data_IF_949315415245
#
_entry.id   IF_949315415245
#
_cell.length_a   1.000
_cell.length_b   1.000
_cell.length_c   1.000
_cell.angle_alpha   90.00
_cell.angle_beta   90.00
_cell.angle_gamma   90.00
#
_symmetry.space_group_name_H-M   'P 1'
#
loop_
_entity.id
_entity.type
_entity.pdbx_description
1 polymer ?
#
# COMPACT_ATOMS: atom_id res chain seq x y z
N UNK A 1 -17.41 39.19 -41.17
CA UNK A 1 -16.81 38.27 -41.64
C UNK A 1 -16.46 37.88 -39.60
N UNK A 2 -16.99 38.41 -38.77
CA UNK A 2 -16.76 38.06 -37.18
C UNK A 2 -17.27 37.01 -36.28
N UNK A 3 -18.58 36.43 -37.76
CA UNK A 3 -19.39 35.40 -36.38
C UNK A 3 -18.94 34.11 -36.90
N UNK A 4 -18.10 34.01 -37.92
CA UNK A 4 -16.64 32.41 -37.81
C UNK A 4 -16.00 32.47 -36.89
N UNK A 5 -14.99 33.45 -36.62
CA UNK A 5 -14.51 33.75 -35.26
C UNK A 5 -14.69 33.42 -33.69
N UNK A 6 -16.31 33.64 -33.88
CA UNK A 6 -16.81 33.28 -32.12
C UNK A 6 -17.31 32.27 -32.36
N UNK A 7 -17.90 31.58 -33.34
CA UNK A 7 -18.05 29.81 -33.63
C UNK A 7 -16.72 28.78 -33.24
N UNK A 8 -16.10 29.43 -33.53
CA UNK A 8 -14.31 28.01 -33.78
C UNK A 8 -14.00 28.85 -31.93
N UNK A 9 -14.05 29.60 -31.34
CA UNK A 9 -13.61 30.18 -30.06
C UNK A 9 -14.73 29.18 -29.06
N UNK A 10 -16.15 29.17 -29.41
CA UNK A 10 -16.83 28.57 -28.77
C UNK A 10 -16.68 26.96 -28.72
N UNK A 11 -16.54 26.68 -29.64
CA UNK A 11 -16.20 25.17 -30.14
C UNK A 11 -14.92 24.63 -29.77
N UNK A 12 -13.95 25.62 -29.99
CA UNK A 12 -12.58 25.17 -29.00
C UNK A 12 -12.73 25.31 -27.27
N UNK A 13 -13.48 26.19 -26.82
CA UNK A 13 -13.84 26.12 -25.39
C UNK A 13 -14.80 24.41 -24.53
N UNK A 14 -15.30 24.56 -25.51
CA UNK A 14 -16.78 23.29 -25.68
C UNK A 14 -15.68 22.04 -25.97
N UNK A 15 -14.64 21.85 -26.27
CA UNK A 15 -13.70 20.75 -26.56
C UNK A 15 -12.50 20.31 -25.66
N UNK A 16 -12.52 21.66 -24.98
CA UNK A 16 -11.22 22.03 -23.75
C UNK A 16 -12.03 21.29 -22.89
N UNK A 17 -13.46 21.71 -22.21
CA UNK A 17 -14.17 21.39 -21.44
C UNK A 17 -14.42 19.77 -21.46
N UNK A 18 -14.54 19.18 -22.68
CA UNK A 18 -14.83 17.30 -23.00
C UNK A 18 -13.40 16.98 -22.75
N UNK A 19 -12.64 17.29 -22.94
CA UNK A 19 -10.98 16.39 -22.89
C UNK A 19 -11.19 16.63 -21.23
N UNK A 20 -11.31 18.17 -20.50
CA UNK A 20 -11.14 17.88 -19.11
C UNK A 20 -11.89 17.17 -18.53
N UNK A 21 -12.89 16.72 -18.92
CA UNK A 21 -14.03 15.66 -18.14
C UNK A 21 -13.95 14.39 -18.14
N UNK A 22 -13.37 14.07 -19.52
CA UNK A 22 -12.68 13.00 -19.76
C UNK A 22 -11.82 12.33 -19.25
N UNK A 23 -10.87 13.10 -18.74
CA UNK A 23 -9.22 13.00 -18.27
C UNK A 23 -9.81 12.96 -16.52
N UNK A 24 -10.98 13.47 -16.23
CA UNK A 24 -11.39 13.39 -15.06
C UNK A 24 -11.81 12.02 -14.63
N UNK A 25 -12.85 11.68 -15.92
CA UNK A 25 -13.66 10.52 -16.00
C UNK A 25 -12.61 9.44 -16.00
N UNK A 26 -11.69 9.40 -16.49
CA UNK A 26 -10.82 8.25 -17.46
C UNK A 26 -10.12 7.81 -15.44
N UNK A 27 -9.53 9.03 -14.92
CA UNK A 27 -8.88 8.76 -13.08
C UNK A 27 -9.55 8.49 -12.03
N UNK A 28 -10.90 8.41 -12.47
CA UNK A 28 -12.13 8.27 -11.67
C UNK A 28 -12.14 6.45 -12.02
N UNK A 29 -12.12 6.29 -12.46
CA UNK A 29 -12.23 5.00 -13.27
C UNK A 29 -11.23 3.85 -12.83
N UNK A 30 -9.86 4.56 -13.23
CA UNK A 30 -8.55 3.78 -12.55
C UNK A 30 -8.27 3.87 -11.18
N UNK A 31 -8.93 4.74 -10.41
CA UNK A 31 -8.80 4.17 -9.04
C UNK A 31 -9.97 3.80 -8.64
N UNK A 32 -10.97 3.35 -9.46
CA UNK A 32 -12.12 2.52 -8.85
C UNK A 32 -11.89 1.28 -9.51
N UNK A 33 -11.01 0.55 -10.68
CA UNK A 33 -10.54 -0.20 -10.67
C UNK A 33 -9.33 -0.71 -9.58
N UNK A 34 -8.18 0.32 -9.70
CA UNK A 34 -7.27 -0.24 -8.41
C UNK A 34 -8.45 -0.63 -7.23
N UNK A 35 -9.19 0.25 -6.94
CA UNK A 35 -9.82 0.28 -5.45
C UNK A 35 -10.41 -1.43 -5.43
N UNK A 36 -11.18 -1.92 -6.37
CA UNK A 36 -11.65 -3.31 -6.89
C UNK A 36 -10.84 -4.67 -6.68
N UNK A 37 -9.36 -4.52 -7.45
CA UNK A 37 -8.50 -5.02 -7.61
C UNK A 37 -7.84 -5.22 -6.13
N UNK A 38 -7.64 -4.11 -4.84
CA UNK A 38 -7.25 -4.37 -4.13
C UNK A 38 -8.17 -4.92 -2.95
N UNK A 39 -9.41 -4.94 -3.04
CA UNK A 39 -10.69 -5.20 -2.56
C UNK A 39 -10.84 -7.06 -2.68
N UNK A 40 -10.75 -7.27 -4.28
CA UNK A 40 -10.03 -8.72 -4.54
C UNK A 40 -9.61 -9.67 -3.88
N UNK A 41 -8.21 -8.96 -3.92
CA UNK A 41 -6.76 -9.27 -3.07
C UNK A 41 -7.31 -9.66 -2.11
N UNK A 42 -7.47 -8.78 -0.75
CA UNK A 42 -8.24 -8.74 0.16
C UNK A 42 -8.71 -9.74 0.64
N UNK A 43 -10.07 -9.83 -0.81
CA UNK A 43 -10.91 -11.17 -0.07
C UNK A 43 -10.40 -12.48 -0.61
N UNK A 44 -9.20 -12.65 -1.37
CA UNK A 44 -8.52 -14.03 -1.59
C UNK A 44 -7.73 -14.18 -0.25
N UNK A 45 -7.12 -13.69 0.74
CA UNK A 45 -6.68 -13.87 1.29
C UNK A 45 -7.54 -14.00 2.76
N UNK A 46 -8.94 -14.03 2.80
CA UNK A 46 -10.38 -14.40 3.48
C UNK A 46 -10.32 -15.73 3.64
N UNK A 47 -10.56 -16.65 2.00
CA UNK A 47 -11.17 -17.40 2.31
C UNK A 47 -10.30 -18.43 1.68
N UNK A 48 -8.37 -17.73 1.35
CA UNK A 48 -7.87 -18.90 1.53
C UNK A 48 -6.27 -18.63 1.96
N UNK A 49 -6.07 -18.40 3.58
CA UNK A 49 -4.85 -18.11 3.96
C UNK A 49 -3.85 -18.49 3.85
N UNK A 50 -3.78 -19.31 2.89
CA UNK A 50 -2.27 -20.44 2.14
C UNK A 50 -2.01 -19.55 1.03
N UNK A 51 -2.94 -18.54 0.23
CA UNK A 51 -2.36 -17.28 -0.31
C UNK A 51 -1.19 -16.76 -0.33
N UNK A 52 -1.22 -16.71 1.26
CA UNK A 52 0.04 -15.63 1.74
C UNK A 52 0.84 -16.43 2.82
N UNK A 53 0.97 -18.03 2.78
CA UNK A 53 1.56 -18.84 4.05
C UNK A 53 3.25 -18.92 3.33
N UNK A 54 3.50 -18.85 2.01
CA UNK A 54 5.41 -18.78 1.99
C UNK A 54 5.38 -17.48 1.42
N UNK A 55 6.95 -17.24 1.49
CA UNK A 55 7.46 -16.07 0.95
C UNK A 55 7.47 -15.77 -0.79
N UNK A 56 6.94 -16.62 -1.19
CA UNK A 56 6.61 -16.12 -2.66
C UNK A 56 5.34 -15.86 -2.64
N UNK A 57 4.67 -16.12 -2.39
CA UNK A 57 3.45 -15.88 -2.29
C UNK A 57 2.57 -14.95 -1.65
N UNK A 58 2.92 -14.75 -0.44
CA UNK A 58 3.44 -13.38 0.54
C UNK A 58 4.26 -11.99 -0.85
N UNK A 59 5.14 -12.33 -1.44
CA UNK A 59 5.37 -11.05 -2.44
C UNK A 59 4.39 -10.86 -2.97
N UNK A 60 3.98 -11.65 -3.74
CA UNK A 60 3.27 -11.81 -5.06
C UNK A 60 1.87 -10.97 -4.57
N UNK A 61 1.53 -10.98 -3.31
CA UNK A 61 0.07 -10.65 -2.70
C UNK A 61 0.36 -9.29 -2.39
N UNK A 62 1.83 -8.95 -2.05
CA UNK A 62 1.63 -7.86 -1.62
C UNK A 62 1.97 -6.87 -2.99
N UNK A 63 2.96 -7.26 -4.28
CA UNK A 63 2.95 -6.67 -5.11
C UNK A 63 1.77 -6.24 -6.41
N UNK A 64 0.63 -7.81 -6.01
CA UNK A 64 -0.75 -7.60 -6.45
C UNK A 64 -1.75 -6.32 -6.11
N UNK A 65 -1.21 -6.25 -4.69
CA UNK A 65 -2.02 -5.14 -3.91
C UNK A 65 -1.38 -3.54 -4.06
N UNK A 66 0.20 -3.61 -3.94
CA UNK A 66 0.39 -2.24 -4.27
C UNK A 66 0.21 -2.05 -5.58
N UNK A 67 0.05 -2.65 -6.61
CA UNK A 67 0.05 -2.10 -8.11
C UNK A 67 -1.71 -1.42 -8.28
N UNK A 68 -2.54 -2.06 -7.11
CA UNK A 68 -3.83 -1.51 -6.88
C UNK A 68 -3.59 -0.35 -6.08
N UNK A 69 -2.88 0.25 -5.32
CA UNK A 69 -2.96 0.99 -4.30
C UNK A 69 -2.21 2.41 -5.16
N UNK A 70 -1.37 1.84 -5.93
CA UNK A 70 -0.44 2.88 -7.04
C UNK A 70 -1.71 3.72 -7.74
N UNK A 71 -2.87 2.81 -8.12
CA UNK A 71 -3.68 3.26 -8.68
C UNK A 71 -4.51 5.18 -8.18
N UNK A 72 -4.14 4.79 -6.80
CA UNK A 72 -5.09 6.08 -6.09
C UNK A 72 -4.26 7.19 -6.41
N UNK A 73 -4.62 8.32 -5.93
CA UNK A 73 -4.28 9.51 -6.54
C UNK A 73 -3.32 9.94 -5.46
N UNK A 74 -4.63 10.13 -4.18
CA UNK A 74 -3.89 10.80 -3.16
C UNK A 74 -2.79 9.70 -2.35
N UNK A 75 -1.84 11.02 -1.90
CA UNK A 75 -0.63 10.62 -1.38
C UNK A 75 -0.33 9.96 -0.31
N UNK A 76 -1.50 10.52 0.69
CA UNK A 76 -1.53 10.44 1.97
C UNK A 76 -2.39 8.87 2.26
N UNK A 77 -3.86 8.83 1.41
CA UNK A 77 -4.23 7.61 1.09
C UNK A 77 -3.48 6.15 0.87
N UNK A 78 -2.74 6.81 -0.35
CA UNK A 78 -1.61 5.33 -0.55
C UNK A 78 -0.77 5.03 0.53
N UNK A 79 0.12 6.03 1.00
CA UNK A 79 0.82 5.44 2.35
C UNK A 79 0.42 4.98 3.47
N UNK A 80 -0.86 5.46 3.66
CA UNK A 80 -1.88 4.35 4.78
C UNK A 80 -1.87 2.96 4.24
N UNK A 81 -2.80 2.97 2.76
CA UNK A 81 -2.99 1.76 2.36
C UNK A 81 -2.03 1.14 1.94
N UNK A 82 -0.81 1.28 1.96
CA UNK A 82 0.71 0.54 1.82
C UNK A 82 1.00 -0.03 3.15
N UNK A 83 1.15 0.55 4.07
CA UNK A 83 1.03 0.41 5.45
C UNK A 83 0.14 -0.64 5.73
N UNK A 84 -1.01 -0.46 5.82
CA UNK A 84 -2.24 -1.61 5.75
C UNK A 84 -1.82 -3.09 4.94
N UNK A 85 -1.02 -2.81 3.60
CA UNK A 85 -1.32 -4.08 2.88
C UNK A 85 0.32 -4.90 3.36
N UNK A 86 1.03 -3.85 3.80
CA UNK A 86 2.43 -4.69 4.22
C UNK A 86 1.76 -5.25 4.96
N UNK A 87 0.94 -4.83 6.45
CA UNK A 87 0.86 -5.40 7.53
C UNK A 87 -0.05 -6.39 7.38
N UNK A 88 -0.76 -6.61 6.19
CA UNK A 88 -1.71 -7.83 6.17
C UNK A 88 -0.60 -8.63 5.90
N UNK A 89 0.13 -8.59 4.39
CA UNK A 89 1.17 -9.37 4.03
C UNK A 89 2.08 -10.34 5.37
N UNK A 90 2.09 -9.48 6.15
CA UNK A 90 3.42 -9.87 7.23
C UNK A 90 2.86 -10.84 8.00
N UNK A 91 1.61 -9.89 8.87
CA UNK A 91 0.85 -10.40 9.93
C UNK A 91 0.53 -11.95 10.26
N UNK A 92 0.47 -12.73 9.13
CA UNK A 92 0.29 -13.74 8.46
C UNK A 92 1.39 -14.76 9.01
N UNK A 93 2.26 -14.34 8.88
CA UNK A 93 3.73 -15.00 8.83
C UNK A 93 4.60 -14.59 10.15
N UNK A 94 4.48 -13.61 10.12
CA UNK A 94 5.76 -12.82 11.74
C UNK A 94 5.12 -12.82 12.75
N UNK A 95 3.71 -13.45 12.65
CA UNK A 95 2.99 -13.24 14.07
C UNK A 95 3.74 -13.41 15.66
N UNK A 96 4.70 -13.74 15.69
CA UNK A 96 6.16 -13.63 16.98
C UNK A 96 6.57 -12.48 17.28
N UNK A 97 6.98 -11.52 15.74
CA UNK A 97 8.10 -10.73 16.35
C UNK A 97 6.66 -9.04 16.32
N UNK A 98 5.30 -9.04 16.40
CA UNK A 98 4.78 -8.53 15.68
C UNK A 98 4.23 -8.50 17.57
N UNK A 99 4.04 -9.15 18.01
CA UNK A 99 3.83 -9.79 19.74
C UNK A 99 4.68 -8.67 20.77
N UNK A 100 5.85 -8.47 20.28
CA UNK A 100 7.19 -7.80 20.87
C UNK A 100 6.70 -6.22 20.86
N UNK A 101 5.93 -5.79 20.47
CA UNK A 101 5.52 -4.17 20.56
C UNK A 101 4.37 -4.14 20.89
N UNK A 102 3.48 -5.05 20.45
CA UNK A 102 1.83 -5.20 21.07
C UNK A 102 1.48 -6.06 21.50
N UNK A 103 0.34 -5.41 22.17
CA UNK A 103 -0.40 -6.08 23.14
C UNK A 103 -2.04 -7.33 22.35
N UNK A 104 -1.17 -7.16 20.74
CA UNK A 104 -2.14 -7.93 19.71
C UNK A 104 -1.66 -8.96 18.83
N UNK A 105 -2.52 -9.88 19.14
CA UNK A 105 -2.22 -11.22 18.47
C UNK A 105 -2.61 -10.58 16.98
N UNK A 106 -1.72 -11.78 15.85
CA UNK A 106 -1.78 -11.48 15.15
C UNK A 106 -2.88 -11.57 13.95
N UNK A 107 -4.21 -12.61 14.71
CA UNK A 107 -5.35 -12.20 13.91
C UNK A 107 -6.21 -11.21 14.15
N UNK A 108 -5.87 -10.54 15.25
CA UNK A 108 -6.26 -8.91 15.34
C UNK A 108 -5.41 -7.86 14.68
N UNK A 109 -4.40 -7.67 14.60
CA UNK A 109 -3.53 -7.09 13.57
C UNK A 109 -4.17 -6.99 12.36
N UNK A 110 -4.36 -8.20 11.76
CA UNK A 110 -5.09 -8.83 9.79
C UNK A 110 -5.91 -7.92 10.24
N UNK A 111 -7.58 -8.85 10.78
CA UNK A 111 -8.12 -8.00 11.15
C UNK A 111 -8.48 -6.14 11.03
N UNK A 112 -7.38 -5.64 11.80
CA UNK A 112 -7.02 -4.24 12.09
C UNK A 112 -7.25 -3.35 10.52
N UNK A 113 -6.07 -3.86 10.08
CA UNK A 113 -5.37 -3.55 8.48
C UNK A 113 -6.05 -3.69 7.70
N UNK A 114 -6.89 -5.42 7.15
CA UNK A 114 -8.07 -5.18 6.53
C UNK A 114 -8.75 -4.69 6.99
N UNK A 115 -9.67 -4.37 7.87
CA UNK A 115 -10.84 -3.35 8.00
C UNK A 115 -10.26 -2.12 7.45
N UNK A 116 -9.16 -1.51 7.87
CA UNK A 116 -8.47 0.01 7.65
C UNK A 116 -8.78 0.28 5.98
N UNK A 117 -8.29 -0.53 5.14
CA UNK A 117 -7.81 -0.46 3.89
C UNK A 117 -9.53 -0.58 3.18
N UNK A 118 -10.47 -1.57 3.80
CA UNK A 118 -11.65 -1.11 3.23
C UNK A 118 -12.37 -0.40 3.56
N UNK A 119 -12.23 0.17 4.56
CA UNK A 119 -12.70 1.97 5.25
C UNK A 119 -12.25 2.85 4.40
N UNK A 120 -10.66 2.88 4.11
CA UNK A 120 -10.36 3.66 3.28
C UNK A 120 -10.62 3.78 1.99
N UNK A 121 -10.88 2.52 1.48
CA UNK A 121 -11.39 2.84 -0.07
C UNK A 121 -13.07 2.91 -0.09
N UNK A 122 -13.73 2.12 0.55
CA UNK A 122 -15.10 2.70 0.86
C UNK A 122 -15.47 4.20 0.75
N UNK A 123 -15.04 5.14 1.87
CA UNK A 123 -14.91 6.39 1.78
C UNK A 123 -14.27 7.51 0.94
N UNK A 124 -13.22 6.59 0.07
CA UNK A 124 -12.75 6.97 -1.13
C UNK A 124 -13.71 6.89 -2.26
N UNK A 125 -14.49 5.66 -2.56
CA UNK A 125 -14.46 5.83 -3.44
C UNK A 125 -16.42 6.40 -3.54
N UNK A 126 -16.75 6.68 -2.27
CA UNK A 126 -18.34 7.44 -2.05
C UNK A 126 -18.06 9.02 -2.18
N UNK A 127 -16.25 9.32 -2.94
CA UNK A 127 -15.97 11.18 -2.48
C UNK A 127 -15.88 11.20 -1.08
N UNK A 128 -15.90 10.66 0.22
CA UNK A 128 -15.72 11.08 1.44
C UNK A 128 -14.17 11.13 1.74
N UNK A 129 -14.18 11.70 2.67
CA UNK A 129 -12.29 11.90 3.77
C UNK A 129 -12.27 10.45 4.46
N UNK A 130 -11.37 10.22 3.69
CA UNK A 130 -10.35 8.84 4.36
C UNK A 130 -10.56 8.71 6.50
N UNK A 131 -11.09 7.98 6.63
CA UNK A 131 -11.60 8.12 8.43
C UNK A 131 -10.09 8.03 8.91
N UNK A 132 -10.01 8.74 10.36
CA UNK A 132 -9.09 8.51 10.60
C UNK A 132 -8.40 7.20 11.31
N UNK A 133 -7.29 6.90 11.44
CA UNK A 133 -6.45 5.87 11.55
C UNK A 133 -7.22 4.83 12.98
N UNK A 134 -7.26 4.49 13.00
CA UNK A 134 -7.86 3.89 14.87
C UNK A 134 -6.14 3.93 15.52
N UNK A 135 -5.78 4.24 17.09
CA UNK A 135 -4.81 4.47 17.44
C UNK A 135 -4.42 3.06 17.52
N UNK A 136 -4.97 2.52 17.77
CA UNK A 136 -4.56 0.30 17.82
C UNK A 136 -3.79 0.15 16.64
N UNK A 137 -4.16 0.40 15.39
CA UNK A 137 -3.06 0.70 14.20
C UNK A 137 -2.58 1.53 13.81
N UNK A 138 -2.18 2.81 14.92
CA UNK A 138 -1.06 3.37 14.66
C UNK A 138 -0.23 2.62 14.74
N UNK A 139 -0.06 2.43 16.61
CA UNK A 139 0.57 1.51 17.01
C UNK A 139 1.05 0.50 16.67
N UNK A 140 0.48 -0.34 15.73
CA UNK A 140 0.55 -1.53 15.49
C UNK A 140 2.01 -1.18 13.63
N UNK A 141 1.60 -0.58 13.22
CA UNK A 141 2.13 0.39 11.66
C UNK A 141 3.73 0.69 12.79
N UNK A 142 3.48 1.77 13.31
CA UNK A 142 5.08 1.93 14.31
C UNK A 142 6.11 0.92 15.02
N UNK A 143 5.08 0.08 15.29
CA UNK A 143 5.89 -0.98 16.25
C UNK A 143 6.34 -1.68 14.76
N UNK A 144 5.96 -2.25 13.90
CA UNK A 144 6.36 -3.22 12.17
C UNK A 144 7.65 -2.01 11.89
N UNK A 145 7.16 -0.98 11.35
CA UNK A 145 8.87 0.00 10.98
C UNK A 145 9.17 0.31 11.75
N UNK A 146 9.36 0.09 13.18
CA UNK A 146 10.67 -0.21 13.91
C UNK A 146 11.17 -1.09 14.17
N UNK A 147 10.03 -2.38 13.44
CA UNK A 147 11.15 -3.89 13.42
C UNK A 147 12.07 -3.80 12.13
N UNK A 148 11.13 -3.41 11.30
CA UNK A 148 12.20 -3.01 9.82
C UNK A 148 13.66 -2.79 9.67
N UNK A 149 13.25 -0.99 10.49
CA UNK A 149 14.91 -0.79 10.81
C UNK A 149 15.75 -1.51 11.27
N UNK A 150 15.46 -2.04 12.46
CA UNK A 150 16.06 -3.26 13.44
C UNK A 150 16.83 -4.29 12.46
N UNK A 151 15.71 -4.98 12.14
CA UNK A 151 16.49 -5.96 10.68
C UNK A 151 17.32 -5.13 10.08
N UNK A 152 17.41 -4.52 9.24
CA UNK A 152 18.10 -3.94 8.27
C UNK A 152 19.45 -3.22 9.03
N UNK A 153 18.91 -2.78 10.07
CA UNK A 153 20.48 -2.44 11.22
C UNK A 153 21.34 -3.45 11.47
N UNK A 154 20.44 -4.71 11.06
CA UNK A 154 21.44 -6.04 12.02
C UNK A 154 22.20 -6.43 10.97
N UNK A 155 21.24 -6.54 9.42
CA UNK A 155 22.34 -7.20 8.24
C UNK A 155 23.43 -6.25 7.85
N UNK A 156 23.17 -5.17 8.32
CA UNK A 156 24.41 -4.20 7.59
C UNK A 156 25.78 -4.38 8.63
N UNK A 157 24.92 -4.83 9.94
CA UNK A 157 26.05 -5.17 11.24
C UNK A 157 26.44 -6.19 10.46
N UNK A 158 25.93 -7.56 10.40
CA UNK A 158 26.55 -8.84 9.99
C UNK A 158 27.52 -8.54 8.40
N UNK A 159 26.76 -7.45 7.54
CA UNK A 159 28.08 -7.49 6.01
C UNK A 159 29.11 -6.94 6.65
N UNK A 160 29.27 -5.73 7.44
CA UNK A 160 30.33 -5.37 7.92
C UNK A 160 31.17 -6.16 8.71
N UNK A 161 30.37 -7.02 9.00
CA UNK A 161 31.63 -7.71 9.98
C UNK A 161 32.48 -8.74 8.94
N UNK A 162 31.01 -9.48 8.45
CA UNK A 162 31.94 -10.50 7.20
C UNK A 162 32.63 -9.99 6.29
N UNK A 163 32.66 -8.47 6.01
CA UNK A 163 33.29 -7.88 5.40
C UNK A 163 34.82 -7.24 6.02
N UNK A 164 35.00 -7.57 7.48
CA UNK A 164 36.39 -7.54 8.05
C UNK A 164 36.90 -8.70 8.16
N UNK A 165 36.26 -9.80 8.63
CA UNK A 165 36.53 -10.87 8.72
C UNK A 165 37.29 -11.64 7.21
N UNK A 166 36.80 -11.15 5.93
CA UNK A 166 37.37 -11.36 5.10
C UNK A 166 38.78 -10.84 4.62
N UNK A 167 38.52 -9.73 5.41
CA UNK A 167 39.55 -8.64 5.07
C UNK A 167 40.91 -9.35 6.11
N UNK A 168 40.64 -9.31 7.38
CA UNK A 168 41.44 -10.06 7.93
C UNK A 168 42.36 -11.75 7.88
N UNK A 169 41.58 -12.43 6.80
CA UNK A 169 41.73 -13.18 6.15
C UNK A 169 42.99 -13.31 5.17
N UNK A 170 42.01 -12.43 4.15
CA UNK A 170 43.34 -11.60 3.19
C UNK A 170 44.52 -11.00 3.07
N UNK A 171 44.79 -10.61 4.63
CA UNK A 171 46.08 -10.21 5.20
C UNK A 171 47.09 -10.50 5.80
N UNK A 172 46.42 -11.98 6.35
CA UNK A 172 47.14 -13.31 6.73
C UNK A 172 47.92 -14.27 5.75
N UNK A 173 47.45 -13.81 4.35
CA UNK A 173 48.29 -14.63 3.82
C UNK A 173 49.17 -13.99 3.27
#
# INVERSE_FOLDING_TARGET
MVPTLLGAAIALYGTLLVVRDTRKGRRQAAEQAGAAQLLAQLRAVRVDPDTVRDRAARVEFEEECLAGVLAIRDRALRKRLTASVTLVAHASTDGEYLQDGTDENAGSLLFLARQDVRRCLEARLDGERAPEPVPRWTRAVEAYEGHELRIEDRMRRDEEEGERRRRARAAGE
#
